data_IF_210793444796
#
_entry.id   IF_210793444796
#
_cell.length_a   1.000
_cell.length_b   1.000
_cell.length_c   1.000
_cell.angle_alpha   90.00
_cell.angle_beta   90.00
_cell.angle_gamma   90.00
#
_symmetry.space_group_name_H-M   'P 1'
#
loop_
_entity.id
_entity.type
_entity.pdbx_description
1 polymer ?
#
# COMPACT_ATOMS: atom_id res chain seq x y z
N UNK A 1 21.77 -9.33 40.19
CA UNK A 1 21.44 -9.59 38.83
C UNK A 1 20.55 -9.62 38.02
N UNK A 2 20.50 -8.97 36.35
CA UNK A 2 19.61 -8.35 35.61
C UNK A 2 18.56 -10.02 35.58
N UNK A 3 17.45 -9.20 35.60
CA UNK A 3 16.08 -10.15 35.44
C UNK A 3 15.70 -9.61 33.96
N UNK A 4 15.49 -10.41 32.96
CA UNK A 4 15.01 -10.35 31.78
C UNK A 4 13.13 -9.94 32.14
N UNK A 5 12.96 -9.04 31.35
CA UNK A 5 11.60 -9.26 31.20
C UNK A 5 10.23 -10.26 31.64
N UNK A 6 9.30 -10.65 32.42
CA UNK A 6 8.62 -11.54 32.02
C UNK A 6 7.89 -11.64 30.80
N UNK A 7 7.56 -10.28 30.65
CA UNK A 7 6.55 -10.45 29.69
C UNK A 7 7.44 -10.79 27.68
N UNK A 8 8.68 -10.47 28.22
CA UNK A 8 9.61 -10.94 27.13
C UNK A 8 9.81 -12.12 26.70
N UNK A 9 10.45 -12.50 27.99
CA UNK A 9 10.69 -13.90 27.91
C UNK A 9 10.07 -14.78 27.27
N UNK A 10 8.38 -14.57 27.96
CA UNK A 10 7.12 -15.31 27.58
C UNK A 10 6.76 -15.13 26.03
N UNK A 11 7.00 -13.66 25.56
CA UNK A 11 6.91 -13.88 23.98
C UNK A 11 7.68 -14.84 23.19
N UNK A 12 9.36 -14.94 23.91
CA UNK A 12 10.35 -15.15 23.29
C UNK A 12 10.06 -16.90 23.22
N UNK A 13 9.44 -17.22 24.63
CA UNK A 13 8.90 -18.46 24.42
C UNK A 13 7.51 -19.26 23.66
N UNK A 14 6.88 -18.29 23.70
CA UNK A 14 5.78 -18.58 22.55
C UNK A 14 6.34 -18.98 20.76
N UNK A 15 7.25 -17.95 20.76
CA UNK A 15 8.17 -17.67 19.71
C UNK A 15 8.90 -19.47 19.44
N UNK A 16 9.71 -19.68 20.36
CA UNK A 16 10.18 -20.61 20.12
C UNK A 16 9.69 -22.22 20.36
N UNK A 17 8.28 -22.53 20.62
CA UNK A 17 7.46 -23.19 21.14
C UNK A 17 6.59 -23.64 20.16
N UNK A 18 5.79 -22.85 19.75
CA UNK A 18 4.54 -22.87 18.73
C UNK A 18 4.58 -22.01 17.45
N UNK A 19 6.03 -21.63 17.01
CA UNK A 19 6.59 -21.29 15.78
C UNK A 19 5.46 -20.33 15.04
N UNK A 20 4.50 -19.42 15.92
CA UNK A 20 3.53 -18.97 15.02
C UNK A 20 3.98 -17.23 14.72
N UNK A 21 5.18 -18.25 13.81
CA UNK A 21 5.86 -16.64 12.80
C UNK A 21 5.53 -17.27 11.43
N UNK A 22 5.16 -16.10 10.48
CA UNK A 22 5.30 -16.39 8.93
C UNK A 22 6.06 -17.26 8.43
N UNK A 23 5.66 -17.61 7.33
CA UNK A 23 6.60 -18.33 6.31
C UNK A 23 7.69 -18.47 5.67
N UNK A 24 8.71 -18.46 6.77
CA UNK A 24 10.37 -17.50 6.19
C UNK A 24 11.26 -18.10 5.45
N UNK A 25 10.60 -19.37 4.54
CA UNK A 25 10.86 -19.79 3.73
C UNK A 25 10.10 -19.43 2.22
N UNK A 26 10.66 -19.07 1.25
CA UNK A 26 9.83 -18.75 0.17
C UNK A 26 9.31 -20.48 -0.86
N UNK A 27 8.27 -20.32 -1.69
CA UNK A 27 7.93 -21.73 -2.78
C UNK A 27 9.48 -21.86 -3.34
N UNK A 28 9.52 -22.91 -3.53
CA UNK A 28 10.68 -23.38 -4.85
C UNK A 28 10.12 -22.79 -6.01
N UNK A 29 11.13 -21.87 -6.72
CA UNK A 29 10.96 -21.27 -7.50
C UNK A 29 10.08 -22.13 -9.05
N UNK A 30 9.95 -22.92 -8.92
CA UNK A 30 9.26 -24.06 -9.64
C UNK A 30 7.91 -24.11 -9.48
N UNK A 31 7.38 -23.52 -8.30
CA UNK A 31 6.72 -24.54 -7.61
C UNK A 31 5.00 -23.42 -8.24
N UNK A 32 5.47 -22.04 -8.33
CA UNK A 32 4.28 -21.53 -8.92
C UNK A 32 5.00 -20.33 -9.61
N UNK A 33 3.90 -20.06 -11.00
CA UNK A 33 4.26 -18.59 -11.70
C UNK A 33 3.90 -17.52 -11.08
N UNK A 34 5.44 -16.94 -10.53
CA UNK A 34 5.56 -15.67 -9.84
C UNK A 34 5.11 -14.23 -10.96
N UNK A 35 4.20 -13.15 -10.81
CA UNK A 35 4.54 -12.16 -11.20
C UNK A 35 5.41 -11.43 -11.53
N UNK A 36 5.84 -10.94 -12.40
CA UNK A 36 7.11 -9.70 -12.36
C UNK A 36 7.22 -9.26 -11.92
N UNK A 37 8.69 -8.54 -11.23
CA UNK A 37 8.69 -7.32 -10.72
C UNK A 37 8.03 -6.57 -11.36
N UNK A 38 7.85 -5.80 -12.31
CA UNK A 38 7.13 -4.79 -12.78
C UNK A 38 5.69 -4.70 -13.06
N UNK A 39 5.41 -6.50 -12.81
CA UNK A 39 3.73 -6.03 -12.26
C UNK A 39 3.56 -5.77 -11.00
N UNK A 40 4.38 -6.13 -9.73
CA UNK A 40 4.66 -5.97 -8.72
C UNK A 40 4.30 -4.45 -8.57
N UNK A 41 5.10 -3.69 -8.99
CA UNK A 41 5.21 -2.57 -9.30
C UNK A 41 4.21 -1.89 -9.55
N UNK A 42 3.69 -2.22 -10.47
CA UNK A 42 2.35 -1.70 -10.72
C UNK A 42 1.31 -1.75 -9.87
N UNK A 43 1.21 -3.04 -9.43
CA UNK A 43 0.09 -3.31 -8.05
C UNK A 43 0.11 -2.83 -7.31
N UNK A 44 1.25 -2.76 -6.62
CA UNK A 44 1.04 -2.09 -5.46
C UNK A 44 0.21 -0.65 -4.95
N UNK A 45 0.94 0.54 -5.58
CA UNK A 45 -0.02 2.07 -5.95
C UNK A 45 -0.61 2.04 -6.18
N UNK A 46 -1.57 0.64 -7.26
CA UNK A 46 -3.12 1.10 -8.04
C UNK A 46 -3.94 0.21 -6.98
N UNK A 47 -3.20 -0.88 -6.11
CA UNK A 47 -4.40 -1.53 -4.87
C UNK A 47 -4.31 -0.15 -4.00
N UNK A 48 -2.77 0.19 -3.67
CA UNK A 48 -2.97 1.68 -2.84
C UNK A 48 -3.92 2.53 -3.07
N UNK A 49 -3.91 3.35 -3.90
CA UNK A 49 -4.69 4.16 -4.59
C UNK A 49 -6.60 3.87 -4.42
N UNK A 50 -6.95 2.24 -4.87
CA UNK A 50 -8.28 1.95 -4.38
C UNK A 50 -8.75 1.64 -3.12
N UNK A 51 -8.09 1.35 -2.24
CA UNK A 51 -7.96 1.41 -1.15
C UNK A 51 -8.46 2.32 -0.39
N UNK A 52 -7.73 3.67 -0.75
CA UNK A 52 -8.21 5.39 -0.37
C UNK A 52 -9.09 5.83 -1.06
N UNK A 53 -9.47 5.17 -2.27
CA UNK A 53 -10.69 5.78 -3.18
C UNK A 53 -12.04 4.94 -2.66
N UNK A 54 -12.07 3.58 -2.05
CA UNK A 54 -13.16 3.62 -1.78
C UNK A 54 -14.43 3.42 -0.77
N UNK A 55 -15.02 4.79 -1.78
CA UNK A 55 -16.16 5.08 -0.65
C UNK A 55 -17.04 3.94 -0.62
N UNK A 56 -17.62 3.54 0.47
CA UNK A 56 -18.78 2.60 1.16
C UNK A 56 -19.84 3.08 1.09
N UNK A 57 -19.99 4.51 1.20
CA UNK A 57 -21.44 4.98 1.65
C UNK A 57 -22.11 5.77 0.51
N UNK A 58 -23.65 6.00 0.28
CA UNK A 58 -24.45 6.56 -0.81
C UNK A 58 -24.10 8.49 -1.38
N UNK A 59 -23.66 8.72 0.22
CA UNK A 59 -23.25 10.00 0.46
C UNK A 59 -21.73 10.45 -0.25
N UNK A 60 -21.96 11.56 -0.79
CA UNK A 60 -20.63 11.57 -1.31
C UNK A 60 -19.89 12.06 -0.37
N UNK A 61 -19.08 11.71 0.38
CA UNK A 61 -17.89 11.46 1.18
C UNK A 61 -17.10 12.97 1.42
N UNK A 62 -17.68 13.94 2.11
CA UNK A 62 -17.18 15.20 2.18
C UNK A 62 -15.66 15.43 2.78
N UNK A 63 -14.40 15.36 1.89
CA UNK A 63 -13.14 15.07 2.61
C UNK A 63 -12.87 16.16 3.98
N UNK A 64 -12.36 15.80 4.78
CA UNK A 64 -11.92 16.56 6.41
C UNK A 64 -10.95 17.44 5.74
N UNK A 65 -10.35 18.65 6.27
CA UNK A 65 -8.82 18.70 6.09
C UNK A 65 -8.24 18.27 6.70
N UNK A 66 -8.44 17.16 7.64
CA UNK A 66 -7.11 16.41 7.83
C UNK A 66 -7.24 15.14 7.01
N UNK A 67 -8.19 14.48 6.08
CA UNK A 67 -7.96 14.02 5.10
C UNK A 67 -7.37 14.34 4.33
N UNK A 68 -7.79 15.84 4.01
CA UNK A 68 -6.80 16.51 2.74
C UNK A 68 -5.39 15.90 3.15
N UNK A 69 -4.80 17.03 4.04
CA UNK A 69 -3.35 16.36 4.31
C UNK A 69 -2.92 15.70 4.39
N UNK A 70 -3.75 14.26 5.19
CA UNK A 70 -3.42 12.71 4.93
C UNK A 70 -3.06 12.71 3.39
N UNK A 71 -3.85 13.08 2.68
CA UNK A 71 -3.60 12.71 0.80
C UNK A 71 -2.47 13.27 0.21
N UNK A 72 -1.93 14.55 1.05
CA UNK A 72 -0.95 14.87 0.49
C UNK A 72 0.29 14.83 1.06
N UNK A 73 0.36 13.75 2.20
CA UNK A 73 1.71 13.57 2.96
C UNK A 73 2.30 12.17 1.51
N UNK A 74 3.74 12.21 1.78
CA UNK A 74 4.70 10.77 0.79
C UNK A 74 3.75 9.42 1.36
N UNK A 75 4.07 8.78 0.02
CA UNK A 75 3.14 7.18 0.34
C UNK A 75 3.27 6.97 2.28
N UNK A 76 5.06 6.81 1.93
CA UNK A 76 5.18 5.90 3.91
C UNK A 76 4.59 6.70 4.64
N UNK A 77 4.34 7.78 4.76
CA UNK A 77 3.94 8.56 5.99
C UNK A 77 2.47 8.52 6.28
N UNK A 78 1.83 8.00 4.58
CA UNK A 78 0.62 7.80 4.63
C UNK A 78 0.20 6.52 5.13
N UNK A 79 1.24 5.64 4.80
CA UNK A 79 0.97 3.88 5.57
C UNK A 79 1.38 4.02 6.54
N UNK A 80 2.30 4.51 7.41
CA UNK A 80 2.53 4.33 8.97
C UNK A 80 1.57 5.03 9.31
N UNK A 81 0.59 6.07 9.10
CA UNK A 81 -0.64 7.00 9.64
C UNK A 81 -1.62 5.84 9.62
N UNK A 82 -1.70 4.95 8.37
CA UNK A 82 -2.94 3.85 8.27
C UNK A 82 -2.78 2.70 9.06
N UNK A 83 -1.35 2.39 9.04
CA UNK A 83 -0.50 1.06 10.28
C UNK A 83 -1.34 1.29 11.81
N UNK A 84 -0.47 2.96 11.73
CA UNK A 84 -0.97 3.11 13.09
C UNK A 84 -2.25 3.36 14.33
N UNK A 85 -3.35 3.56 13.13
CA UNK A 85 -4.59 3.40 13.09
C UNK A 85 -5.31 2.21 13.27
N UNK A 86 -4.58 1.44 12.44
CA UNK A 86 -4.81 -0.21 12.11
C UNK A 86 -4.57 -1.49 13.14
N UNK A 87 -3.22 -0.75 14.15
CA UNK A 87 -2.94 -1.14 15.24
C UNK A 87 -3.82 -0.73 16.39
N UNK A 88 -3.80 0.37 16.74
CA UNK A 88 -5.10 1.42 17.89
C UNK A 88 -6.28 1.21 17.32
N UNK A 89 -6.92 0.30 16.21
CA UNK A 89 -8.26 -0.01 16.35
C UNK A 89 -8.25 -1.36 16.57
N UNK A 90 -7.09 -2.02 16.59
CA UNK A 90 -7.23 -3.77 16.94
C UNK A 90 -7.68 -4.40 18.38
N UNK A 91 -7.49 -3.46 19.40
CA UNK A 91 -8.35 -3.89 20.42
C UNK A 91 -9.59 -3.34 20.75
N UNK A 92 -10.05 -3.13 19.83
CA UNK A 92 -11.60 -2.42 19.71
C UNK A 92 -12.24 -3.91 20.46
N UNK A 93 -13.24 -4.19 21.22
CA UNK A 93 -14.19 -4.72 21.37
C UNK A 93 -15.35 -5.65 20.04
N UNK A 94 -14.80 -5.47 18.73
CA UNK A 94 -15.51 -5.82 17.62
C UNK A 94 -14.06 -6.77 17.34
N UNK A 95 -12.84 -7.02 16.94
CA UNK A 95 -11.64 -7.69 16.88
C UNK A 95 -11.43 -8.52 17.85
N UNK A 96 -10.74 -8.00 18.65
CA UNK A 96 -10.89 -8.83 19.82
C UNK A 96 -8.75 -9.41 19.59
N UNK A 97 -7.99 -8.91 18.71
CA UNK A 97 -6.98 -8.96 18.61
C UNK A 97 -5.89 -8.29 19.04
N UNK A 98 -4.93 -8.97 19.91
CA UNK A 98 -4.04 -8.62 20.46
C UNK A 98 -2.74 -7.37 19.43
N UNK A 99 -2.71 -5.94 19.73
CA UNK A 99 -1.60 -5.17 18.87
C UNK A 99 -0.59 -5.77 19.42
N UNK A 100 0.25 -6.96 20.30
CA UNK A 100 1.09 -6.75 19.93
C UNK A 100 1.66 -8.28 18.97
N UNK A 101 0.44 -9.30 18.43
CA UNK A 101 0.32 -10.14 17.59
C UNK A 101 0.12 -9.33 15.89
N UNK A 102 -0.82 -7.90 15.72
CA UNK A 102 -0.60 -7.30 14.91
C UNK A 102 0.83 -6.74 14.46
N UNK A 103 1.38 -6.31 15.91
CA UNK A 103 2.89 -5.69 15.75
C UNK A 103 3.71 -6.98 15.05
N UNK A 104 3.98 -8.14 15.51
CA UNK A 104 4.73 -9.26 15.47
C UNK A 104 4.76 -9.91 13.42
N UNK A 105 3.63 -9.89 13.13
CA UNK A 105 3.10 -9.53 12.02
C UNK A 105 3.91 -9.39 10.75
N UNK A 106 4.00 -7.73 11.22
CA UNK A 106 4.16 -6.71 10.32
C UNK A 106 5.60 -6.56 10.59
N UNK A 107 5.69 -6.85 11.24
CA UNK A 107 7.89 -6.80 11.76
C UNK A 107 8.13 -8.01 11.04
N UNK A 108 7.81 -9.19 10.79
CA UNK A 108 7.86 -10.37 10.51
C UNK A 108 7.78 -9.98 8.59
N UNK A 109 6.83 -9.57 8.31
CA UNK A 109 6.62 -9.28 6.91
C UNK A 109 7.64 -8.34 6.15
N UNK A 110 8.18 -7.66 7.28
CA UNK A 110 9.26 -6.51 6.53
C UNK A 110 10.11 -7.07 5.97
N UNK A 111 10.55 -8.23 6.96
CA UNK A 111 11.72 -9.59 6.47
C UNK A 111 11.58 -10.31 5.24
N UNK A 112 10.75 -10.60 4.30
CA UNK A 112 10.47 -10.82 3.80
C UNK A 112 11.29 -10.45 2.51
N UNK A 113 10.71 -11.14 1.29
CA UNK A 113 11.59 -10.67 -0.11
C UNK A 113 10.53 -10.70 -0.70
N UNK A 114 10.48 -8.96 -1.47
CA UNK A 114 9.79 -8.51 -2.54
C UNK A 114 9.77 -9.48 -3.77
N UNK A 115 8.91 -9.87 -4.15
CA UNK A 115 8.19 -10.92 -5.14
C UNK A 115 8.36 -12.26 -5.20
N UNK A 116 8.99 -12.95 -3.89
CA UNK A 116 9.07 -14.68 -3.43
C UNK A 116 7.45 -14.71 -2.87
N UNK A 117 7.08 -15.98 -3.12
CA UNK A 117 5.68 -16.60 -2.66
C UNK A 117 5.59 -17.26 -1.41
N UNK A 118 5.28 -16.83 -0.43
CA UNK A 118 5.22 -17.74 1.25
C UNK A 118 3.56 -18.30 0.90
N UNK A 119 3.58 -19.73 1.37
CA UNK A 119 2.85 -19.96 1.49
C UNK A 119 1.33 -19.84 2.97
N UNK A 120 -0.07 -19.47 2.61
CA UNK A 120 -0.98 -19.20 3.97
C UNK A 120 -1.46 -20.61 4.48
N UNK A 121 -0.89 -21.81 4.43
CA UNK A 121 -1.78 -23.13 4.58
C UNK A 121 -1.10 -23.25 6.48
N UNK A 122 -0.02 -22.64 6.70
CA UNK A 122 0.39 -22.31 8.12
C UNK A 122 0.32 -21.41 9.12
N UNK A 123 -0.66 -20.67 8.29
CA UNK A 123 -1.23 -19.05 8.89
C UNK A 123 -2.54 -19.65 10.03
N UNK A 124 -1.90 -18.98 10.78
CA UNK A 124 -3.90 -18.69 11.92
C UNK A 124 -4.62 -17.89 11.76
N UNK A 125 -5.79 -17.69 12.23
CA UNK A 125 -6.77 -16.97 11.64
C UNK A 125 -6.37 -15.64 11.60
N UNK A 126 -5.70 -15.11 12.90
CA UNK A 126 -5.63 -13.72 12.69
C UNK A 126 -4.68 -13.08 12.17
N UNK A 127 -3.09 -14.51 11.61
CA UNK A 127 -2.56 -13.60 10.72
C UNK A 127 -2.85 -13.62 9.31
N UNK A 128 -3.69 -14.82 8.96
CA UNK A 128 -4.46 -15.08 7.56
C UNK A 128 -5.20 -13.70 7.43
N UNK A 129 -6.24 -13.19 8.45
CA UNK A 129 -7.32 -11.93 8.44
C UNK A 129 -5.84 -10.89 8.00
N UNK A 130 -5.03 -10.68 8.97
CA UNK A 130 -3.66 -9.43 8.51
C UNK A 130 -3.50 -9.34 7.05
N UNK A 131 -3.20 -10.47 6.83
CA UNK A 131 -2.41 -10.85 5.64
C UNK A 131 -3.62 -10.03 4.44
N UNK A 132 -4.92 -10.60 4.17
CA UNK A 132 -5.89 -9.72 3.57
C UNK A 132 -5.92 -8.67 3.74
N UNK A 133 -5.92 -7.66 4.79
CA UNK A 133 -5.73 -6.39 4.69
C UNK A 133 -5.21 -5.83 4.67
N UNK A 134 -3.53 -6.18 4.73
CA UNK A 134 -3.12 -5.43 4.14
C UNK A 134 -2.60 -6.12 2.57
N UNK A 135 -3.36 -6.88 1.85
CA UNK A 135 -3.55 -7.03 0.72
C UNK A 135 -4.35 -5.91 0.03
N UNK A 136 -5.52 -5.21 0.94
CA UNK A 136 -6.30 -4.42 0.23
C UNK A 136 -5.52 -3.40 0.17
N UNK A 137 -4.50 -3.29 0.84
CA UNK A 137 -3.65 -2.24 0.89
C UNK A 137 -2.45 -2.08 0.09
N UNK A 138 -2.63 -3.26 -0.66
CA UNK A 138 -1.19 -3.53 -1.59
C UNK A 138 0.55 -3.65 -1.15
N UNK A 139 0.12 -4.13 0.58
CA UNK A 139 1.42 -4.47 0.78
C UNK A 139 2.06 -5.76 0.54
N UNK A 140 1.12 -6.70 0.34
CA UNK A 140 1.30 -7.91 -0.20
C UNK A 140 0.52 -8.17 -1.72
N UNK A 141 0.18 -9.15 -2.18
CA UNK A 141 -0.52 -9.52 -3.01
C UNK A 141 -0.57 -11.22 -3.32
N UNK A 142 -2.11 -11.42 -2.92
CA UNK A 142 -2.71 -12.83 -2.74
C UNK A 142 -2.73 -13.42 -4.03
N UNK A 143 -2.67 -14.29 -4.11
CA UNK A 143 -2.55 -15.54 -5.18
C UNK A 143 -3.26 -16.69 -4.90
N UNK A 144 -4.00 -17.06 -5.80
CA UNK A 144 -4.34 -18.84 -5.68
C UNK A 144 -3.95 -19.60 -6.48
N UNK A 145 -3.56 -20.91 -6.24
CA UNK A 145 -3.24 -22.13 -7.22
C UNK A 145 -4.97 -22.69 -7.02
N UNK A 146 -4.20 -24.01 -7.66
CA UNK A 146 -5.24 -25.30 -8.04
C UNK A 146 -5.67 -25.43 -6.82
N UNK A 147 -5.20 -25.54 -5.44
CA UNK A 147 -4.97 -26.50 -4.22
C UNK A 147 -4.02 -25.51 -2.89
N UNK A 148 -3.28 -24.34 -3.41
CA UNK A 148 -2.90 -23.89 -2.29
C UNK A 148 -2.61 -22.88 -2.58
N UNK A 149 -2.64 -21.11 -1.67
CA UNK A 149 -2.47 -20.63 -1.57
C UNK A 149 -1.69 -19.63 -0.95
N UNK A 150 -0.91 -18.22 -1.53
CA UNK A 150 0.35 -18.08 -1.50
C UNK A 150 0.31 -16.64 -1.37
N UNK A 151 1.33 -15.68 -0.18
CA UNK A 151 1.05 -14.29 -0.88
C UNK A 151 2.49 -13.49 -0.75
N UNK A 152 2.95 -12.65 -1.84
CA UNK A 152 3.84 -11.90 -2.37
C UNK A 152 4.12 -10.81 -1.55
N UNK A 153 4.97 -10.51 -0.77
CA UNK A 153 5.26 -9.00 -0.32
C UNK A 153 5.43 -8.36 -1.43
N UNK A 154 5.27 -7.04 -1.58
CA UNK A 154 5.61 -5.85 -1.96
C UNK A 154 6.65 -5.07 -1.65
N UNK A 155 7.29 -4.32 -2.31
CA UNK A 155 7.99 -3.03 -1.66
C UNK A 155 7.71 -1.86 -0.84
N UNK A 156 6.22 -2.10 -0.90
CA UNK A 156 6.00 -1.21 0.11
C UNK A 156 5.52 -1.70 1.88
N UNK A 157 5.72 -3.05 1.66
CA UNK A 157 5.87 -3.89 3.22
C UNK A 157 7.32 -3.79 3.15
N UNK A 158 8.19 -4.43 2.29
CA UNK A 158 9.68 -4.06 2.77
C UNK A 158 10.10 -3.06 3.15
N UNK A 159 9.99 -1.66 2.25
CA UNK A 159 9.89 -0.22 3.07
C UNK A 159 9.45 -0.25 4.14
N UNK A 160 8.32 -0.74 4.95
CA UNK A 160 7.90 -0.72 6.35
C UNK A 160 8.79 -0.66 7.51
N UNK A 161 9.64 -1.47 7.10
CA UNK A 161 10.81 -1.32 8.52
C UNK A 161 11.98 -0.67 7.97
N UNK A 162 12.55 -0.38 6.44
CA UNK A 162 13.37 0.11 5.78
C UNK A 162 13.41 1.56 6.29
N UNK A 163 12.17 2.11 6.32
CA UNK A 163 11.84 4.10 6.25
C UNK A 163 12.82 4.68 7.03
N UNK A 164 14.04 4.69 7.15
CA UNK A 164 14.88 5.56 7.55
C UNK A 164 15.52 6.12 6.81
N UNK A 165 15.64 5.81 5.37
CA UNK A 165 16.50 6.22 4.58
C UNK A 165 16.15 6.55 3.01
N UNK A 166 15.56 5.86 2.80
CA UNK A 166 14.88 6.29 1.03
C UNK A 166 13.04 6.92 0.76
N UNK A 167 13.06 8.05 0.54
CA UNK A 167 11.82 8.39 0.42
C UNK A 167 11.69 8.76 -0.89
N UNK A 168 11.56 7.47 -1.85
CA UNK A 168 11.87 8.43 -2.89
C UNK A 168 11.06 7.05 -4.21
N UNK A 169 9.81 7.15 -4.85
CA UNK A 169 9.51 6.40 -5.56
C UNK A 169 8.05 6.89 -6.12
N UNK A 170 7.61 7.81 -5.62
CA UNK A 170 6.56 8.41 -6.73
C UNK A 170 7.30 9.71 -7.30
N UNK A 171 8.02 8.72 -8.44
CA UNK A 171 8.63 9.39 -9.34
C UNK A 171 7.55 9.25 -10.76
N UNK A 172 6.36 10.03 -10.36
CA UNK A 172 5.46 10.07 -11.69
C UNK A 172 4.64 10.96 -12.16
N UNK A 173 5.01 11.97 -12.34
CA UNK A 173 4.70 13.27 -12.41
C UNK A 173 5.25 14.84 -12.38
N UNK A 174 4.91 15.44 -13.28
CA UNK A 174 5.48 16.87 -13.23
C UNK A 174 4.98 18.12 -12.88
N UNK A 175 4.60 19.04 -12.53
CA UNK A 175 3.92 20.53 -12.29
C UNK A 175 4.82 21.74 -12.88
N UNK A 176 3.96 21.68 -13.87
CA UNK A 176 4.41 23.02 -15.24
C UNK A 176 3.34 23.95 -14.17
N UNK A 177 4.45 25.56 -13.50
CA UNK A 177 3.80 26.72 -13.72
C UNK A 177 4.22 27.38 -14.45
N UNK A 178 3.18 28.39 -15.13
CA UNK A 178 3.44 29.38 -16.02
C UNK A 178 3.94 30.90 -15.30
N UNK A 179 4.52 31.38 -15.93
CA UNK A 179 4.59 33.07 -15.37
C UNK A 179 2.97 33.96 -15.47
N UNK A 180 2.24 33.29 -15.96
CA UNK A 180 0.72 33.57 -15.86
C UNK A 180 -0.40 32.85 -15.13
N UNK A 181 0.25 32.59 -14.03
CA UNK A 181 -0.68 31.47 -13.04
C UNK A 181 -1.34 30.22 -13.46
N UNK A 182 -1.01 29.74 -14.72
CA UNK A 182 -1.38 28.43 -15.22
C UNK A 182 -0.46 27.40 -14.79
N UNK A 183 -1.02 26.34 -14.20
CA UNK A 183 -0.68 25.10 -13.55
C UNK A 183 -1.26 23.95 -14.45
N UNK A 184 -0.12 23.44 -15.21
CA UNK A 184 -0.24 22.21 -15.28
C UNK A 184 0.17 20.73 -14.51
N UNK A 185 -0.56 20.26 -14.76
CA UNK A 185 -0.38 18.52 -13.78
C UNK A 185 -0.32 17.40 -15.12
N UNK A 186 0.73 16.88 -14.77
CA UNK A 186 0.69 15.77 -15.49
C UNK A 186 0.94 14.28 -14.73
N UNK A 187 0.32 13.88 -14.54
CA UNK A 187 0.37 12.46 -13.68
C UNK A 187 -0.65 11.39 -14.33
N UNK A 188 -0.03 10.16 -13.85
CA UNK A 188 -0.90 9.34 -14.48
C UNK A 188 -2.09 8.90 -13.05
N UNK A 189 -1.74 9.42 -12.26
CA UNK A 189 -2.02 9.16 -10.91
C UNK A 189 -3.69 9.96 -11.23
N UNK A 190 -4.99 8.98 -10.69
CA UNK A 190 -6.50 9.98 -10.68
C UNK A 190 -6.25 10.79 -9.29
N UNK A 191 -6.31 9.86 -8.42
CA UNK A 191 -5.69 10.35 -7.17
C UNK A 191 -5.49 11.86 -7.14
N UNK A 192 -4.11 12.45 -7.49
CA UNK A 192 -3.16 13.60 -7.50
C UNK A 192 -4.03 14.21 -8.23
N UNK A 193 -4.36 13.91 -9.42
CA UNK A 193 -5.42 14.91 -10.60
C UNK A 193 -6.51 15.59 -9.74
N UNK A 194 -7.39 14.84 -8.75
CA UNK A 194 -8.53 15.05 -7.81
C UNK A 194 -8.27 16.11 -7.08
N UNK A 195 -6.93 15.82 -6.25
CA UNK A 195 -6.60 16.45 -5.51
C UNK A 195 -5.73 18.31 -6.33
N UNK A 196 -5.30 18.03 -7.03
CA UNK A 196 -4.73 19.36 -7.74
C UNK A 196 -5.69 19.92 -7.71
N UNK A 197 -6.93 19.42 -8.54
CA UNK A 197 -8.24 20.55 -9.36
C UNK A 197 -9.12 20.64 -7.51
N UNK A 198 -8.60 20.44 -6.36
CA UNK A 198 -9.50 21.35 -5.17
C UNK A 198 -8.44 22.47 -4.91
N UNK A 199 -7.31 22.65 -5.92
CA UNK A 199 -6.40 24.10 -5.56
C UNK A 199 -6.72 25.09 -6.72
N UNK A 200 -7.45 24.73 -7.88
CA UNK A 200 -8.16 25.77 -8.61
C UNK A 200 -8.80 27.17 -7.82
N UNK A 201 -8.39 28.22 -8.24
CA UNK A 201 -8.84 29.31 -8.06
C UNK A 201 -9.57 30.23 -8.61
N UNK A 202 -9.88 31.16 -8.51
CA UNK A 202 -10.09 31.76 -9.72
C UNK A 202 -9.64 32.47 -10.52
N UNK A 203 -7.86 32.54 -9.92
CA UNK A 203 -6.53 33.30 -10.48
C UNK A 203 -5.44 32.62 -10.89
N UNK A 204 -5.74 30.83 -10.34
CA UNK A 204 -4.75 29.78 -10.76
C UNK A 204 -5.61 28.72 -11.33
N UNK A 205 -5.24 28.52 -12.65
CA UNK A 205 -6.09 27.39 -13.77
C UNK A 205 -5.28 26.55 -13.33
N UNK A 206 -5.88 25.39 -13.10
CA UNK A 206 -5.44 23.59 -12.48
C UNK A 206 -5.47 23.33 -14.14
N UNK A 207 -4.38 22.91 -15.14
CA UNK A 207 -5.14 21.99 -15.88
C UNK A 207 -4.43 20.36 -15.89
N UNK A 208 -5.19 19.43 -16.00
CA UNK A 208 -5.06 18.28 -15.61
C UNK A 208 -4.92 17.75 -16.66
N UNK A 209 -3.51 17.03 -17.10
CA UNK A 209 -2.96 16.40 -18.41
C UNK A 209 -2.93 14.58 -17.97
N UNK A 210 -4.24 13.86 -17.96
CA UNK A 210 -4.38 12.51 -18.27
C UNK A 210 -3.59 11.97 -19.21
N UNK A 211 -2.30 11.63 -19.23
CA UNK A 211 -0.93 10.74 -20.05
C UNK A 211 -1.67 10.16 -21.50
N UNK A 212 -2.68 9.04 -20.88
CA UNK A 212 -3.68 7.83 -21.58
C UNK A 212 -4.68 8.99 -22.42
N UNK A 213 -5.24 10.16 -22.09
CA UNK A 213 -6.33 10.70 -22.72
C UNK A 213 -5.72 11.86 -23.67
N UNK A 214 -4.47 12.26 -23.51
CA UNK A 214 -3.58 13.26 -24.53
C UNK A 214 -3.10 12.69 -25.54
N UNK A 215 -2.58 11.16 -25.82
CA UNK A 215 -2.32 10.25 -26.31
C UNK A 215 -3.21 9.79 -27.69
N UNK A 216 -4.20 9.20 -27.30
CA UNK A 216 -5.58 9.05 -27.64
C UNK A 216 -6.45 10.65 -28.28
N UNK A 217 -6.19 11.84 -27.76
CA UNK A 217 -6.64 12.24 -28.81
C UNK A 217 -6.00 13.18 -30.03
N UNK A 218 -4.42 12.77 -29.67
CA UNK A 218 -3.48 13.32 -31.06
C UNK A 218 -3.92 12.08 -31.79
N UNK A 219 -3.85 10.89 -31.10
CA UNK A 219 -3.96 9.90 -32.57
C UNK A 219 -5.37 10.20 -33.05
N UNK A 220 -6.76 10.53 -32.83
CA UNK A 220 -7.49 10.58 -33.27
C UNK A 220 -7.34 12.30 -33.72
N UNK A 221 -6.69 13.42 -33.61
CA UNK A 221 -6.13 14.88 -34.31
C UNK A 221 -5.52 14.66 -35.85
N UNK A 222 -4.47 13.31 -35.58
CA UNK A 222 -3.77 13.04 -36.63
C UNK A 222 -4.69 12.26 -37.73
N UNK A 223 -5.55 11.52 -37.35
CA UNK A 223 -6.36 10.68 -38.35
C UNK A 223 -7.66 11.82 -39.15
N UNK A 224 -7.91 13.01 -38.47
CA UNK A 224 -8.94 14.13 -38.84
C UNK A 224 -8.32 15.07 -40.03
N UNK A 225 -6.64 14.58 -40.24
CA UNK A 225 -6.33 15.35 -41.54
C UNK A 225 -5.66 14.45 -42.41
N UNK A 226 -6.84 13.65 -43.13
CA UNK A 226 -6.63 13.22 -44.12
C UNK A 226 -7.78 13.07 -44.71
#
# INVERSE_FOLDING_TARGET
>A
MYRINQTFQKNLQKLLVHGEVLPRESMPPNTVRLPSLEDLEAYAPAQWERGLLTQREKEAAKLTESGFQFLLMDTNDQLWYIIRDYISNSNSKKRGVDSADLISVLLELSFHITGEAYNIITLNDVQRSTIKDLADLGLVKLQQGRKESWFIPTKLVTNLSASLTDSSSRKQGFVVVETNFQMYAYSSLKLLCEILQQFGTKEIVVIVVYAYKWILNLSKRSYAKF
#
